data_IF_906196142410
#
_entry.id   IF_906196142410
#
_cell.length_a   1.000
_cell.length_b   1.000
_cell.length_c   1.000
_cell.angle_alpha   90.00
_cell.angle_beta   90.00
_cell.angle_gamma   90.00
#
_symmetry.space_group_name_H-M   'P 1'
#
loop_
_entity.id
_entity.type
_entity.pdbx_description
1 polymer ?
#
# COMPACT_ATOMS: atom_id res chain seq x y z
N UNK A 1 7.55 14.72 47.03
CA UNK A 1 8.26 13.91 47.72
C UNK A 1 7.74 12.62 47.32
N UNK A 2 8.71 11.63 46.32
CA UNK A 2 8.60 10.57 45.82
C UNK A 2 7.82 9.36 46.05
N UNK A 3 6.97 8.61 44.95
CA UNK A 3 6.28 7.25 45.89
C UNK A 3 5.89 6.55 44.81
N UNK A 4 7.03 6.05 43.00
CA UNK A 4 6.95 5.12 42.83
C UNK A 4 8.21 4.77 42.15
N UNK A 5 8.73 3.53 42.40
CA UNK A 5 10.29 3.57 42.11
C UNK A 5 10.22 2.75 40.82
N UNK A 6 9.80 3.11 39.93
CA UNK A 6 9.39 2.99 38.65
C UNK A 6 10.90 4.00 37.75
N UNK A 7 11.97 3.14 37.95
CA UNK A 7 12.92 4.13 36.47
C UNK A 7 11.98 4.28 35.35
N UNK A 8 12.31 5.83 35.19
CA UNK A 8 11.47 6.32 34.23
C UNK A 8 12.75 5.99 33.02
N UNK A 9 12.40 4.75 32.38
CA UNK A 9 12.76 4.45 31.05
C UNK A 9 12.60 5.14 29.78
N UNK A 10 13.46 6.31 29.77
CA UNK A 10 13.42 6.91 28.44
C UNK A 10 12.83 6.65 27.20
N UNK A 11 12.92 5.38 26.83
CA UNK A 11 12.41 4.60 25.75
C UNK A 11 10.75 4.48 25.87
N UNK A 12 10.21 4.03 27.12
CA UNK A 12 8.45 4.16 27.44
C UNK A 12 8.29 5.48 26.50
N UNK A 13 8.74 6.56 27.14
CA UNK A 13 8.23 7.70 27.18
C UNK A 13 8.48 8.29 25.73
N UNK A 14 9.99 7.51 24.85
CA UNK A 14 10.06 8.27 23.33
C UNK A 14 9.07 6.45 22.53
N UNK A 15 8.58 5.84 23.07
CA UNK A 15 7.64 4.96 22.58
C UNK A 15 6.36 5.41 22.41
N UNK A 16 5.75 6.28 23.70
CA UNK A 16 4.09 6.48 24.54
C UNK A 16 4.29 7.72 22.91
N UNK A 17 5.47 8.53 22.95
CA UNK A 17 5.41 9.82 22.11
C UNK A 17 5.35 9.78 20.63
N UNK A 18 6.07 8.39 20.39
CA UNK A 18 5.98 7.95 19.13
C UNK A 18 4.64 7.25 18.47
N UNK A 19 4.05 6.51 19.70
CA UNK A 19 2.42 6.33 19.32
C UNK A 19 1.60 7.07 19.33
N UNK A 20 1.63 8.24 20.37
CA UNK A 20 0.52 9.13 20.49
C UNK A 20 0.92 10.39 18.85
N UNK A 21 2.44 10.36 18.35
CA UNK A 21 2.69 11.25 17.14
C UNK A 21 1.92 10.12 15.83
N UNK A 22 2.18 8.87 15.77
CA UNK A 22 2.09 7.60 14.88
C UNK A 22 -0.07 7.99 15.33
N UNK A 23 -0.36 7.83 15.96
CA UNK A 23 -1.96 8.23 15.92
C UNK A 23 -2.83 9.24 15.23
N UNK A 24 -1.32 10.44 15.46
CA UNK A 24 -2.21 11.56 15.59
C UNK A 24 -2.03 11.82 13.81
N UNK A 25 -0.86 11.20 13.01
CA UNK A 25 -0.17 11.82 11.81
C UNK A 25 -1.10 11.00 10.83
N UNK A 26 -2.11 9.85 11.40
CA UNK A 26 -2.67 9.02 10.27
C UNK A 26 -4.33 8.89 10.73
N UNK A 27 -4.99 10.43 10.20
CA UNK A 27 -6.64 10.16 9.77
C UNK A 27 -6.73 10.89 8.70
N UNK A 28 -5.77 11.91 7.83
CA UNK A 28 -6.68 12.46 6.77
C UNK A 28 -5.90 12.23 5.36
N UNK A 29 -6.77 11.32 5.07
CA UNK A 29 -6.66 11.18 3.99
C UNK A 29 -7.02 12.10 2.43
N UNK A 30 -6.43 12.41 2.20
CA UNK A 30 -6.73 13.19 1.06
C UNK A 30 -5.68 13.98 0.81
N UNK A 31 -4.73 13.39 -0.05
CA UNK A 31 -3.62 13.99 -0.77
C UNK A 31 -3.67 13.27 -1.98
N UNK A 32 -4.20 14.12 -2.83
CA UNK A 32 -4.41 14.33 -4.29
C UNK A 32 -4.89 13.49 -5.28
N UNK A 33 -6.01 13.67 -5.72
CA UNK A 33 -6.87 13.57 -6.88
C UNK A 33 -6.35 13.06 -8.29
N UNK A 34 -6.79 12.57 -9.33
CA UNK A 34 -6.79 12.11 -10.19
C UNK A 34 -5.93 11.53 -11.14
N UNK A 35 -4.94 10.86 -10.80
CA UNK A 35 -4.11 10.28 -11.55
C UNK A 35 -3.75 8.82 -11.40
N UNK A 36 -4.75 7.87 -12.68
CA UNK A 36 -4.11 6.51 -11.95
C UNK A 36 -2.83 5.92 -11.51
N UNK A 37 -2.14 6.42 -11.45
CA UNK A 37 -0.24 6.08 -11.46
C UNK A 37 -0.43 7.15 -9.60
N UNK A 38 -1.41 7.94 -9.36
CA UNK A 38 -1.28 8.69 -8.26
C UNK A 38 -2.18 7.50 -7.15
N UNK A 39 -3.43 7.03 -7.64
CA UNK A 39 -3.67 5.70 -6.92
C UNK A 39 -2.63 4.94 -6.31
N UNK A 40 -1.85 4.25 -7.21
CA UNK A 40 -0.90 3.12 -7.10
C UNK A 40 -0.21 3.57 -5.71
N UNK A 41 0.34 4.74 -5.93
CA UNK A 41 1.27 5.58 -4.89
C UNK A 41 0.85 5.71 -3.80
N UNK A 42 -0.65 6.20 -3.24
CA UNK A 42 -1.16 6.38 -2.36
C UNK A 42 -1.63 5.28 -1.87
N UNK A 43 -1.83 3.83 -2.33
CA UNK A 43 -2.37 2.65 -1.61
C UNK A 43 -0.87 2.27 -1.48
N UNK A 44 -0.46 2.23 -2.16
CA UNK A 44 1.52 2.04 -1.28
C UNK A 44 2.04 2.64 0.14
N UNK A 45 1.65 4.25 -0.15
CA UNK A 45 1.61 4.98 1.17
C UNK A 45 1.04 4.66 2.43
N UNK A 46 -0.03 3.97 2.04
CA UNK A 46 -1.60 3.78 2.98
C UNK A 46 -0.67 2.38 3.51
N UNK A 47 -0.20 1.18 2.77
CA UNK A 47 0.13 0.47 2.78
C UNK A 47 1.01 0.07 3.88
N UNK A 48 2.45 0.82 3.26
CA UNK A 48 3.07 1.17 4.32
C UNK A 48 3.10 1.64 5.64
N UNK A 49 2.35 2.50 5.92
CA UNK A 49 1.67 3.56 7.06
C UNK A 49 0.96 1.90 8.03
N UNK A 50 0.62 1.02 6.93
CA UNK A 50 -0.42 -0.01 8.14
C UNK A 50 0.59 -1.19 8.18
N UNK A 51 1.70 -1.02 7.85
CA UNK A 51 2.82 -2.26 7.96
C UNK A 51 3.50 -1.58 9.36
N UNK A 52 3.77 -0.31 9.13
CA UNK A 52 4.23 0.33 10.12
C UNK A 52 3.69 0.60 11.70
N UNK A 53 2.44 0.64 11.45
CA UNK A 53 1.52 0.12 12.73
C UNK A 53 1.80 -1.37 12.83
N UNK A 54 1.76 -2.36 12.17
CA UNK A 54 1.80 -3.64 12.85
C UNK A 54 3.11 -3.57 13.37
N UNK A 55 4.28 -3.69 12.80
CA UNK A 55 5.59 -3.90 13.66
C UNK A 55 5.32 -2.89 14.58
N UNK A 56 4.64 -2.08 15.21
CA UNK A 56 4.61 -1.37 16.77
C UNK A 56 3.82 -2.04 17.27
N UNK A 57 2.58 -2.66 16.54
CA UNK A 57 1.78 -3.25 17.47
C UNK A 57 2.68 -4.79 18.49
N UNK A 58 3.72 -5.41 17.26
CA UNK A 58 4.47 -6.57 17.34
C UNK A 58 5.14 -6.45 18.30
N UNK A 59 5.95 -5.00 18.15
CA UNK A 59 7.18 -4.67 19.23
C UNK A 59 6.53 -4.30 20.74
N UNK A 60 5.43 -3.87 20.98
CA UNK A 60 4.38 -3.91 22.10
C UNK A 60 3.90 -5.31 23.03
N UNK A 61 3.84 -6.14 21.62
CA UNK A 61 3.59 -7.54 22.11
C UNK A 61 4.34 -8.23 23.16
N UNK A 62 6.17 -7.82 22.89
CA UNK A 62 7.38 -8.59 22.80
C UNK A 62 7.42 -7.91 24.22
N UNK A 63 7.40 -6.44 24.37
CA UNK A 63 7.43 -5.77 25.73
C UNK A 63 6.71 -6.32 26.66
N UNK A 64 4.91 -6.35 26.18
CA UNK A 64 3.93 -7.40 27.36
C UNK A 64 4.50 -8.70 27.22
N UNK A 65 5.20 -9.51 26.96
CA UNK A 65 5.60 -10.56 26.73
C UNK A 65 6.75 -10.90 28.32
N UNK A 66 7.80 -9.67 27.84
CA UNK A 66 8.69 -9.27 28.64
C UNK A 66 8.21 -8.64 30.22
N UNK A 67 6.66 -8.80 30.72
CA UNK A 67 6.54 -7.91 31.95
C UNK A 67 6.42 -6.62 32.09
N UNK A 68 6.02 -5.85 30.85
CA UNK A 68 5.49 -4.88 31.04
C UNK A 68 4.01 -4.55 30.92
N UNK A 69 3.18 -3.95 31.61
CA UNK A 69 2.06 -4.07 31.89
C UNK A 69 1.46 -3.09 30.68
N UNK A 70 0.78 -4.01 29.88
CA UNK A 70 0.20 -3.68 28.69
C UNK A 70 -1.06 -4.90 28.59
N UNK A 71 -2.33 -4.16 27.55
CA UNK A 71 -3.51 -5.00 27.75
C UNK A 71 -2.91 -6.22 26.00
N UNK A 72 -2.52 -7.23 26.09
CA UNK A 72 -1.96 -7.89 25.01
C UNK A 72 -3.27 -8.05 24.19
N UNK A 73 -4.31 -8.55 25.06
CA UNK A 73 -5.39 -8.79 24.22
C UNK A 73 -5.65 -7.95 22.89
N UNK A 74 -5.77 -6.95 23.53
CA UNK A 74 -6.30 -5.52 22.80
C UNK A 74 -5.01 -5.29 21.30
N UNK A 75 -3.56 -5.82 22.29
CA UNK A 75 -2.59 -5.51 21.03
C UNK A 75 -2.33 -6.51 19.98
N UNK A 76 -3.23 -8.13 20.23
CA UNK A 76 -3.70 -9.08 19.44
C UNK A 76 -5.15 -8.51 18.79
N UNK A 77 -5.38 -8.14 18.81
CA UNK A 77 -6.85 -7.36 18.30
C UNK A 77 -6.50 -6.27 16.90
N UNK A 78 -5.57 -5.18 17.45
CA UNK A 78 -4.72 -4.56 16.62
C UNK A 78 -4.22 -4.44 15.64
N UNK A 79 -3.33 -5.63 15.98
CA UNK A 79 -2.35 -6.25 15.21
C UNK A 79 -3.01 -7.05 14.09
N UNK A 80 -4.04 -8.52 14.60
CA UNK A 80 -5.45 -8.21 13.28
C UNK A 80 -5.47 -7.40 12.61
N UNK A 81 -6.20 -6.40 13.18
CA UNK A 81 -6.94 -5.44 12.05
C UNK A 81 -6.14 -5.41 11.18
N UNK A 82 -4.69 -4.72 11.73
CA UNK A 82 -3.50 -4.03 10.70
C UNK A 82 -3.62 -5.12 9.64
N UNK A 83 -2.86 -6.43 9.68
CA UNK A 83 -2.92 -7.36 9.13
C UNK A 83 -4.16 -7.89 8.40
N UNK A 84 -5.86 -7.35 8.37
CA UNK A 84 -6.28 -7.67 7.59
C UNK A 84 -6.85 -6.19 6.39
N UNK A 85 -5.88 -5.04 6.93
CA UNK A 85 -5.97 -4.11 6.19
C UNK A 85 -4.80 -4.04 5.30
N UNK A 86 -3.72 -4.54 5.61
CA UNK A 86 -2.87 -4.69 4.79
C UNK A 86 -3.06 -5.76 3.56
N UNK A 87 -4.17 -7.04 3.66
CA UNK A 87 -4.37 -7.75 2.69
C UNK A 87 -5.18 -6.76 1.57
N UNK A 88 -6.28 -6.23 2.67
CA UNK A 88 -7.29 -5.55 1.57
C UNK A 88 -6.30 -4.23 0.74
N UNK A 89 -5.40 -3.72 0.94
CA UNK A 89 -4.69 -2.70 0.43
C UNK A 89 -3.89 -3.77 -0.64
N UNK A 90 -3.31 -4.67 -0.19
CA UNK A 90 -2.31 -5.50 -1.33
C UNK A 90 -3.27 -5.71 -2.68
N UNK A 91 -4.55 -6.30 -2.77
CA UNK A 91 -5.33 -6.66 -3.45
C UNK A 91 -5.81 -5.44 -4.39
N UNK A 92 -6.14 -4.83 -3.59
CA UNK A 92 -6.32 -3.11 -4.06
C UNK A 92 -5.10 -2.59 -4.96
N UNK A 93 -3.92 -2.56 -4.60
CA UNK A 93 -2.66 -1.98 -5.47
C UNK A 93 -2.71 -2.66 -6.05
N UNK A 94 -2.51 -4.33 -6.18
CA UNK A 94 -2.02 -4.95 -7.56
C UNK A 94 -3.19 -5.09 -8.64
N UNK A 95 -4.41 -5.01 -8.25
CA UNK A 95 -5.70 -4.49 -9.43
C UNK A 95 -5.39 -3.50 -10.25
N UNK A 96 -5.10 -2.30 -8.90
CA UNK A 96 -4.72 -0.79 -10.10
C UNK A 96 -3.35 -0.91 -10.81
N UNK A 97 -2.41 -1.45 -10.21
CA UNK A 97 -1.24 -1.86 -10.88
C UNK A 97 -1.26 -2.30 -12.37
N UNK A 98 -2.38 -3.22 -12.12
CA UNK A 98 -2.29 -3.80 -13.35
C UNK A 98 -2.87 -3.14 -14.44
N UNK A 99 -4.10 -2.29 -14.27
CA UNK A 99 -5.38 -1.60 -15.03
C UNK A 99 -3.66 -0.48 -15.53
N UNK A 100 -3.69 0.05 -14.28
CA UNK A 100 -2.14 1.33 -15.39
C UNK A 100 -0.87 0.72 -16.12
N UNK A 101 -0.48 -0.49 -15.48
CA UNK A 101 1.04 -1.02 -16.27
C UNK A 101 0.35 -2.53 -17.09
N UNK A 102 -0.93 -2.74 -17.63
CA UNK A 102 -1.53 -3.41 -18.51
C UNK A 102 -0.59 -2.68 -20.01
N UNK A 103 -0.05 -3.80 -21.04
CA UNK A 103 0.63 -3.25 -22.11
C UNK A 103 0.00 -2.56 -22.95
N UNK A 104 0.71 -1.97 -23.84
CA UNK A 104 -0.25 -1.25 -24.73
C UNK A 104 -0.45 -2.00 -26.23
N UNK A 105 -0.33 -3.32 -25.84
CA UNK A 105 -0.66 -4.54 -26.98
C UNK A 105 -1.88 -4.57 -27.27
N UNK A 106 -3.23 -4.01 -26.63
CA UNK A 106 -4.44 -4.23 -27.31
C UNK A 106 -4.44 -2.52 -28.46
N UNK A 107 -3.95 -1.72 -27.94
CA UNK A 107 -3.72 -0.62 -28.82
C UNK A 107 -2.51 -0.95 -30.40
N UNK A 108 -1.25 -1.04 -29.76
CA UNK A 108 -0.94 -1.44 -31.23
C UNK A 108 -1.39 -2.38 -32.01
N UNK A 109 -1.74 -3.55 -31.58
CA UNK A 109 -2.70 -4.86 -32.29
C UNK A 109 -3.53 -4.24 -32.85
N UNK A 110 -4.99 -3.49 -32.43
CA UNK A 110 -5.39 -2.66 -33.20
C UNK A 110 -4.97 -1.73 -33.93
N UNK A 111 -4.44 -0.76 -33.89
CA UNK A 111 -3.37 0.32 -34.66
C UNK A 111 -2.79 -1.09 -35.77
N UNK A 112 -2.16 -1.75 -35.65
CA UNK A 112 -1.68 -2.66 -36.80
C UNK A 112 -2.45 -3.31 -37.73
N UNK A 113 -3.50 -4.32 -36.97
CA UNK A 113 -4.82 -4.54 -37.88
C UNK A 113 -5.47 -3.46 -38.74
N UNK A 114 -5.42 -2.43 -38.55
CA UNK A 114 -6.30 -1.17 -39.02
C UNK A 114 -5.31 -0.88 -40.01
N UNK A 115 -4.22 -0.64 -40.09
CA UNK A 115 -2.72 -0.88 -41.26
C UNK A 115 -3.10 -1.41 -42.40
N UNK A 116 -2.94 -2.65 -41.51
CA UNK A 116 -2.85 -4.07 -42.74
C UNK A 116 -4.20 -3.85 -43.61
N UNK A 117 -5.32 -3.89 -42.26
CA UNK A 117 -6.94 -3.69 -43.69
C UNK A 117 -6.68 -2.38 -44.61
N UNK A 118 -5.99 -1.75 -44.25
CA UNK A 118 -6.09 -0.33 -45.23
C UNK A 118 -4.85 -0.19 -46.19
N UNK A 119 -4.51 -1.12 -46.57
CA UNK A 119 -3.58 -1.90 -47.60
C UNK A 119 -4.58 -2.57 -48.93
N UNK A 120 -4.58 -2.07 -50.05
CA UNK A 120 -5.93 -3.01 -51.04
C UNK A 120 -4.36 -3.35 -51.87
N UNK A 121 -4.56 -4.20 -52.10
CA UNK A 121 -3.53 -5.19 -53.10
C UNK A 121 -3.63 -4.33 -54.28
N UNK A 122 -2.36 -3.44 -54.59
CA UNK A 122 -1.91 -3.24 -56.19
C UNK A 122 -1.69 -4.85 -56.75
N UNK A 123 -2.62 -5.29 -57.17
CA UNK A 123 -2.28 -6.80 -57.89
C UNK A 123 -3.20 -6.40 -59.35
N UNK A 124 -2.76 -6.07 -60.07
CA UNK A 124 -3.35 -5.39 -61.63
C UNK A 124 -1.93 -5.79 -62.27
N UNK A 125 -1.41 -6.31 -63.09
CA UNK A 125 -2.06 -7.88 -63.96
C UNK A 125 -2.07 -7.54 -65.35
N UNK A 126 -0.87 -8.03 -66.40
CA UNK A 126 -0.61 -8.05 -67.20
C UNK A 126 0.71 -8.18 -67.85
N UNK A 127 1.63 -9.05 -67.99
CA UNK A 127 1.64 -10.22 -69.29
C UNK A 127 1.59 -9.54 -70.59
N UNK A 128 2.00 -10.07 -71.74
CA UNK A 128 2.46 -9.65 -73.10
C UNK A 128 2.73 -8.31 -73.30
N UNK A 129 3.80 -8.21 -74.11
CA UNK A 129 4.22 -9.49 -74.89
C UNK A 129 6.24 -9.19 -75.49
#
# INVERSE_FOLDING_TARGET
MAGLGVPESRGRAALGRLAEKAGRLKLNGHLFTRSPLSDVLELEAMRLGVEGKACMWRALQALADGGVRVDGARLHALLRRAERQIRILETLRAERSAQVFAPDVARTTAARRRSAARSPGHHAGRRTA
#
